data_IF_421420570022
#
_entry.id   IF_421420570022
#
_cell.length_a   1.000
_cell.length_b   1.000
_cell.length_c   1.000
_cell.angle_alpha   90.00
_cell.angle_beta   90.00
_cell.angle_gamma   90.00
#
_symmetry.space_group_name_H-M   'P 1'
#
loop_
_entity.id
_entity.type
_entity.pdbx_description
1 polymer ?
#
# COMPACT_ATOMS: atom_id res chain seq x y z
N UNK A 1 9.23 33.83 -11.59
CA UNK A 1 8.64 34.26 -10.53
C UNK A 1 8.49 32.73 -9.97
N UNK A 2 9.18 32.33 -8.70
CA UNK A 2 9.14 31.37 -8.12
C UNK A 2 7.85 30.90 -7.15
N UNK A 3 7.04 29.98 -7.39
CA UNK A 3 6.21 29.70 -5.82
C UNK A 3 6.45 29.61 -5.23
N UNK A 4 7.92 29.37 -4.18
CA UNK A 4 8.52 28.82 -3.25
C UNK A 4 8.95 30.72 -2.66
N UNK A 5 8.70 31.01 -1.34
CA UNK A 5 9.14 31.71 -0.60
C UNK A 5 10.76 31.58 0.09
N UNK A 6 11.52 32.44 -0.03
CA UNK A 6 12.72 32.67 -0.12
C UNK A 6 13.31 32.91 1.89
N UNK A 7 13.97 32.43 2.03
CA UNK A 7 14.39 33.28 3.83
C UNK A 7 14.44 34.94 3.68
N UNK A 8 15.03 35.49 2.42
CA UNK A 8 15.03 37.24 2.33
C UNK A 8 14.05 37.80 1.61
N UNK A 9 12.92 36.67 1.43
CA UNK A 9 11.49 37.25 1.13
C UNK A 9 10.75 38.10 2.23
N UNK A 10 10.71 39.50 1.05
CA UNK A 10 10.15 40.95 2.16
C UNK A 10 8.10 40.88 1.90
N UNK A 11 7.79 40.66 2.84
CA UNK A 11 6.15 40.86 2.84
C UNK A 11 5.55 42.25 3.33
N UNK A 12 4.59 42.93 2.71
CA UNK A 12 4.08 44.12 2.95
C UNK A 12 2.36 44.23 3.01
N UNK A 13 2.17 44.88 3.21
CA UNK A 13 0.30 45.19 3.38
C UNK A 13 0.25 45.53 2.15
N UNK A 14 -0.61 45.14 1.21
CA UNK A 14 -1.21 46.09 -0.29
C UNK A 14 -2.36 46.72 0.21
N UNK A 15 -1.72 48.08 0.60
CA UNK A 15 -2.40 49.50 1.09
C UNK A 15 -3.62 49.83 -0.56
N UNK A 16 -3.20 49.12 -1.77
CA UNK A 16 -3.84 49.49 -3.14
C UNK A 16 -4.83 48.31 -2.88
N UNK A 17 -5.51 47.16 -2.23
CA UNK A 17 -6.44 46.53 -2.71
C UNK A 17 -7.89 46.89 -3.03
N UNK A 18 -8.24 46.78 -3.41
CA UNK A 18 -9.50 46.86 -4.18
C UNK A 18 -10.50 45.81 -4.43
N UNK A 19 -11.96 45.54 -4.23
CA UNK A 19 -12.66 44.52 -4.16
C UNK A 19 -14.00 44.87 -4.55
N UNK A 20 -14.44 44.26 -5.31
CA UNK A 20 -16.00 44.39 -5.99
C UNK A 20 -17.48 43.68 -4.89
N UNK A 21 -16.65 43.10 -4.22
CA UNK A 21 -17.00 42.54 -2.75
C UNK A 21 -16.48 42.86 -1.57
N UNK A 22 -17.76 43.60 -0.97
CA UNK A 22 -17.98 43.71 0.29
C UNK A 22 -17.31 42.85 1.73
N UNK A 23 -17.22 41.50 1.46
CA UNK A 23 -16.73 40.50 2.18
C UNK A 23 -16.21 39.88 0.96
N UNK A 24 -14.39 39.69 1.56
CA UNK A 24 -13.44 39.16 0.86
C UNK A 24 -13.51 37.92 1.52
N UNK A 25 -13.74 36.47 1.01
CA UNK A 25 -13.34 35.58 1.40
C UNK A 25 -11.59 35.02 0.73
N UNK A 26 -10.68 35.13 2.07
CA UNK A 26 -9.30 34.77 1.90
C UNK A 26 -9.57 33.17 1.79
N UNK A 27 -9.10 32.52 1.20
CA UNK A 27 -8.89 31.29 0.81
C UNK A 27 -7.76 30.74 1.68
N UNK A 28 -8.24 30.19 2.85
CA UNK A 28 -7.09 29.91 3.89
C UNK A 28 -6.42 28.49 2.77
N UNK A 29 -5.03 28.46 3.05
CA UNK A 29 -4.71 26.77 2.63
C UNK A 29 -5.49 25.48 2.83
N UNK A 30 -6.39 25.48 3.17
CA UNK A 30 -7.22 24.15 3.51
C UNK A 30 -7.58 23.42 2.24
N UNK A 31 -6.69 23.42 1.11
CA UNK A 31 -6.58 22.18 0.45
C UNK A 31 -5.30 22.36 0.16
N UNK A 32 -4.21 21.96 0.88
CA UNK A 32 -2.61 21.55 0.76
C UNK A 32 -3.45 19.86 0.25
N UNK A 33 -3.14 19.76 -0.49
CA UNK A 33 -2.77 18.07 -0.68
C UNK A 33 -1.84 17.60 0.52
N UNK A 34 -2.33 16.78 0.51
CA UNK A 34 -1.09 15.77 1.83
C UNK A 34 -0.05 16.29 1.68
N UNK A 35 0.54 16.88 2.68
CA UNK A 35 2.40 17.20 2.15
C UNK A 35 2.74 15.61 1.94
N UNK A 36 4.01 15.70 1.12
CA UNK A 36 4.30 14.89 0.44
C UNK A 36 5.10 13.23 1.76
N UNK A 37 5.20 14.14 2.93
CA UNK A 37 5.59 13.23 4.00
C UNK A 37 4.15 12.33 4.82
N UNK A 38 3.19 13.31 4.86
CA UNK A 38 1.90 12.47 4.99
C UNK A 38 1.29 11.22 3.99
N UNK A 39 1.42 11.71 2.83
CA UNK A 39 0.75 10.95 1.57
C UNK A 39 2.21 9.84 1.67
N UNK A 40 3.06 9.46 2.15
CA UNK A 40 3.79 8.46 2.33
C UNK A 40 3.96 7.48 3.20
N UNK A 41 3.19 8.24 4.25
CA UNK A 41 2.87 7.67 5.98
C UNK A 41 1.14 7.01 5.33
N UNK A 42 0.25 7.46 4.82
CA UNK A 42 -1.14 6.83 4.30
C UNK A 42 -0.96 5.85 3.31
N UNK A 43 0.04 5.76 2.50
CA UNK A 43 0.63 4.96 1.85
C UNK A 43 1.03 3.31 2.47
N UNK A 44 2.06 3.77 3.23
CA UNK A 44 2.65 2.96 4.14
C UNK A 44 1.79 2.19 5.08
N UNK A 45 0.68 1.92 5.60
CA UNK A 45 -0.49 2.05 6.29
C UNK A 45 -1.75 1.16 5.56
N UNK A 46 -1.58 1.32 4.32
CA UNK A 46 -2.10 0.87 3.38
C UNK A 46 -1.32 -0.19 2.94
N UNK A 47 -0.23 -0.33 2.81
CA UNK A 47 0.47 -1.59 2.48
C UNK A 47 0.90 -2.54 3.42
N UNK A 48 0.53 -2.32 4.93
CA UNK A 48 0.41 -2.70 6.03
C UNK A 48 -1.05 -3.72 6.42
N UNK A 49 -1.80 -3.03 6.07
CA UNK A 49 -3.00 -3.49 5.94
C UNK A 49 -3.26 -4.73 4.82
N UNK A 50 -2.66 -4.41 3.71
CA UNK A 50 -2.35 -5.49 2.74
C UNK A 50 -2.08 -6.98 3.12
N UNK A 51 -0.80 -6.31 3.80
CA UNK A 51 -0.16 -8.10 4.22
C UNK A 51 -1.03 -9.33 5.10
N UNK A 52 -2.07 -8.71 6.17
CA UNK A 52 -2.94 -10.07 6.45
C UNK A 52 -3.60 -10.73 5.66
N UNK A 53 -4.40 -9.76 4.75
CA UNK A 53 -4.84 -10.40 3.52
C UNK A 53 -4.47 -11.29 2.66
N UNK A 54 -3.04 -10.87 2.36
CA UNK A 54 -2.60 -12.22 1.23
C UNK A 54 -2.42 -13.33 2.05
N UNK A 55 -1.85 -13.11 3.64
CA UNK A 55 -1.40 -14.23 3.96
C UNK A 55 -2.70 -14.73 4.21
N UNK A 56 -3.51 -14.35 5.00
CA UNK A 56 -5.42 -15.27 4.64
C UNK A 56 -5.65 -15.85 3.15
N UNK A 57 -5.57 -15.22 2.26
CA UNK A 57 -5.45 -15.62 0.67
C UNK A 57 -4.69 -17.12 0.51
N UNK A 58 -3.43 -16.74 0.87
CA UNK A 58 -2.53 -17.86 0.70
C UNK A 58 -2.78 -19.54 1.52
N UNK A 59 -3.32 -18.99 3.17
CA UNK A 59 -3.57 -20.37 3.41
C UNK A 59 -5.00 -21.04 3.19
N UNK A 60 -6.17 -19.88 2.78
CA UNK A 60 -7.30 -20.41 2.27
C UNK A 60 -7.29 -21.15 1.06
N UNK A 61 -5.78 -21.11 0.14
CA UNK A 61 -5.84 -21.66 -1.45
C UNK A 61 -4.96 -22.96 -0.80
N UNK A 62 -3.81 -22.84 -0.23
CA UNK A 62 -3.57 -24.36 -0.09
C UNK A 62 -3.94 -24.92 0.99
N UNK A 63 -4.91 -24.36 2.08
CA UNK A 63 -5.92 -25.54 2.77
C UNK A 63 -6.96 -26.27 1.80
N UNK A 64 -7.75 -25.93 0.74
CA UNK A 64 -7.84 -26.59 -0.39
C UNK A 64 -7.25 -27.19 -0.64
N UNK A 65 -6.40 -26.72 -1.94
CA UNK A 65 -5.37 -27.36 -2.60
C UNK A 65 -4.57 -28.82 -2.32
N UNK A 66 -4.07 -28.39 -0.51
CA UNK A 66 -3.19 -29.43 -0.05
C UNK A 66 -1.69 -28.79 -0.46
N UNK A 67 -1.62 -29.02 -1.75
CA UNK A 67 -0.21 -28.76 -2.58
C UNK A 67 0.25 -27.41 -3.41
N UNK A 68 0.48 -27.16 -3.91
CA UNK A 68 0.79 -25.83 -4.66
C UNK A 68 1.88 -25.59 -5.41
N UNK A 69 2.08 -25.36 -6.70
CA UNK A 69 3.40 -24.28 -7.10
C UNK A 69 3.46 -23.00 -6.46
N UNK A 70 4.75 -22.66 -6.56
CA UNK A 70 5.12 -21.34 -6.40
C UNK A 70 4.01 -20.36 -7.61
N UNK A 71 4.35 -20.58 -8.43
CA UNK A 71 3.54 -19.77 -10.14
C UNK A 71 2.50 -19.77 -9.80
N UNK A 72 1.58 -21.20 -9.42
CA UNK A 72 0.30 -21.12 -9.15
C UNK A 72 -0.44 -20.39 -7.90
N UNK A 73 0.61 -20.57 -7.07
CA UNK A 73 -0.12 -19.84 -6.01
C UNK A 73 -0.14 -18.06 -6.28
N UNK A 74 1.12 -18.02 -6.63
CA UNK A 74 0.88 -16.31 -6.90
C UNK A 74 -0.35 -15.88 -8.00
N UNK A 75 -0.76 -16.76 -9.08
CA UNK A 75 -1.75 -16.92 -10.14
C UNK A 75 -3.29 -16.89 -9.06
N UNK A 76 -3.28 -17.65 -8.38
CA UNK A 76 -4.33 -17.81 -7.56
C UNK A 76 -4.73 -16.35 -6.80
N UNK A 77 -3.67 -16.39 -5.95
CA UNK A 77 -3.94 -14.94 -4.94
C UNK A 77 -4.46 -13.51 -5.40
N UNK A 78 -3.21 -13.79 -6.45
CA UNK A 78 -3.69 -12.73 -7.38
C UNK A 78 -5.04 -12.52 -8.13
N UNK A 79 -5.44 -13.47 -8.38
CA UNK A 79 -6.81 -13.51 -8.85
C UNK A 79 -8.11 -13.17 -7.89
N UNK A 80 -7.51 -13.61 -6.91
CA UNK A 80 -8.84 -13.77 -5.43
C UNK A 80 -8.73 -12.26 -5.06
N UNK A 81 -7.28 -11.81 -5.05
CA UNK A 81 -7.31 -10.46 -3.97
C UNK A 81 -7.62 -9.32 -4.96
N UNK A 82 -8.11 -9.69 -6.67
CA UNK A 82 -7.98 -8.61 -7.14
C UNK A 82 -9.56 -7.63 -7.22
N UNK A 83 -10.24 -7.97 -6.53
CA UNK A 83 -11.24 -7.20 -6.12
C UNK A 83 -11.39 -6.06 -5.53
N UNK A 84 -10.25 -6.18 -4.63
CA UNK A 84 -9.71 -5.42 -3.56
C UNK A 84 -8.56 -4.41 -4.16
N UNK A 85 -7.11 -5.24 -4.56
CA UNK A 85 -6.05 -4.60 -5.10
C UNK A 85 -5.55 -5.55 -5.83
N UNK A 86 -4.49 -5.00 -6.46
CA UNK A 86 -2.97 -5.74 -7.32
C UNK A 86 -1.94 -6.58 -6.10
N UNK A 87 -1.95 -7.33 -6.22
CA UNK A 87 -1.23 -7.80 -4.83
C UNK A 87 0.08 -7.82 -5.30
N UNK A 88 1.44 -7.29 -4.79
CA UNK A 88 2.63 -7.65 -5.68
C UNK A 88 3.45 -9.03 -5.59
N UNK A 89 3.50 -9.39 -6.55
CA UNK A 89 4.38 -10.93 -6.35
C UNK A 89 5.50 -11.44 -5.44
N UNK A 90 6.36 -10.00 -4.98
CA UNK A 90 7.29 -9.66 -4.36
C UNK A 90 6.78 -10.07 -2.82
N UNK A 91 5.35 -9.37 -2.34
CA UNK A 91 4.76 -9.47 -1.34
C UNK A 91 4.46 -10.53 -0.67
N UNK A 92 3.78 -11.62 -2.12
CA UNK A 92 3.37 -12.90 -2.27
C UNK A 92 4.41 -13.76 -1.69
N UNK A 93 5.57 -13.56 -2.24
CA UNK A 93 6.67 -14.69 -2.25
C UNK A 93 7.13 -14.26 -0.48
N UNK A 94 7.49 -13.06 -0.10
CA UNK A 94 7.57 -12.58 1.44
C UNK A 94 6.54 -13.36 2.11
N UNK A 95 5.35 -13.50 1.83
CA UNK A 95 4.45 -13.52 2.89
C UNK A 95 4.15 -15.52 2.83
N UNK A 96 4.50 -15.92 1.76
CA UNK A 96 4.41 -17.54 1.32
C UNK A 96 6.25 -18.02 3.19
N UNK A 97 7.01 -17.16 2.40
CA UNK A 97 8.69 -17.85 3.19
C UNK A 97 7.96 -17.32 4.95
N UNK A 98 7.53 -16.08 5.12
CA UNK A 98 6.70 -16.18 6.28
C UNK A 98 5.81 -17.00 7.27
N UNK A 99 4.74 -17.77 6.36
CA UNK A 99 3.82 -18.69 6.58
C UNK A 99 4.50 -20.17 6.57
N UNK A 100 5.82 -20.57 6.38
CA UNK A 100 6.86 -21.75 6.49
C UNK A 100 7.28 -21.46 8.12
N UNK A 101 7.90 -20.38 8.27
CA UNK A 101 8.59 -19.88 9.60
C UNK A 101 7.65 -19.95 10.49
N UNK A 102 6.28 -19.50 10.37
CA UNK A 102 5.23 -20.20 11.28
C UNK A 102 5.13 -21.45 11.42
N UNK A 103 5.15 -22.12 10.52
CA UNK A 103 4.76 -23.66 10.18
C UNK A 103 3.65 -24.14 9.62
N UNK A 104 2.91 -23.01 9.03
CA UNK A 104 1.43 -23.20 8.26
C UNK A 104 1.50 -24.12 7.14
N UNK A 105 2.71 -23.65 6.38
CA UNK A 105 3.49 -23.94 4.99
C UNK A 105 5.12 -25.26 5.51
N UNK A 106 5.08 -25.93 4.50
CA UNK A 106 6.28 -26.71 4.38
C UNK A 106 6.66 -26.56 2.90
N UNK A 107 8.13 -26.40 2.60
CA UNK A 107 8.35 -26.73 1.01
C UNK A 107 8.09 -28.44 1.09
N UNK A 108 7.76 -29.29 -0.26
CA UNK A 108 8.20 -30.69 -0.64
C UNK A 108 9.48 -31.02 -0.26
N UNK A 109 9.80 -32.08 0.42
CA UNK A 109 10.72 -33.02 0.65
C UNK A 109 11.68 -33.59 -0.56
N UNK A 110 10.93 -33.25 -1.39
CA UNK A 110 11.13 -34.00 -2.88
C UNK A 110 11.07 -32.51 -4.16
N UNK A 111 10.15 -32.26 -4.40
CA UNK A 111 10.22 -30.56 -5.13
C UNK A 111 10.41 -29.12 -3.93
N UNK A 112 11.58 -28.63 -3.89
CA UNK A 112 10.89 -27.35 -3.10
C UNK A 112 10.13 -26.12 -4.12
N UNK A 113 10.00 -26.60 -5.06
CA UNK A 113 9.14 -25.89 -6.35
C UNK A 113 7.15 -25.82 -5.33
N UNK A 114 7.02 -26.40 -4.65
CA UNK A 114 5.94 -27.34 -4.11
C UNK A 114 5.94 -26.64 -2.77
N UNK A 115 4.81 -25.96 -2.28
CA UNK A 115 4.58 -25.87 -1.31
C UNK A 115 3.73 -26.86 -0.65
N UNK A 116 3.26 -27.45 0.87
CA UNK A 116 2.58 -28.39 1.74
C UNK A 116 1.85 -27.32 2.36
N UNK A 117 0.43 -27.47 3.10
CA UNK A 117 0.20 -27.48 3.96
C UNK A 117 0.05 -28.14 5.17
N UNK A 118 0.48 -27.06 6.04
CA UNK A 118 0.63 -28.14 7.53
C UNK A 118 -0.76 -28.58 8.30
N UNK A 119 -1.61 -27.89 8.67
CA UNK A 119 -2.82 -27.33 9.57
C UNK A 119 -4.03 -27.88 9.03
#
# INVERSE_FOLDING_TARGET
MSKDIGEEDLFSVNDKFTSKFYKVKIGTVVAQKETEPEKQETRQRVEEDRKPQIEAAIVRILKSRKILDHNNIIAEVTKQLQPRFLANPTEIKKRTELLIERDFLERDNTDRKLYRYLA
#
